data_IF_641943126125
#
_entry.id   IF_641943126125
#
_cell.length_a   1.000
_cell.length_b   1.000
_cell.length_c   1.000
_cell.angle_alpha   90.00
_cell.angle_beta   90.00
_cell.angle_gamma   90.00
#
_symmetry.space_group_name_H-M   'P 1'
#
loop_
_entity.id
_entity.type
_entity.pdbx_description
1 polymer ?
#
# COMPACT_ATOMS: atom_id res chain seq x y z
N UNK A 1 -8.58 8.37 3.98
CA UNK A 1 -8.54 7.17 3.05
C UNK A 1 -7.16 6.66 2.98
N UNK A 2 -6.37 5.80 2.78
CA UNK A 2 -5.52 5.43 1.99
C UNK A 2 -5.65 5.74 0.49
N UNK A 3 -4.67 6.12 -0.14
CA UNK A 3 -5.08 6.55 -1.99
C UNK A 3 -3.55 5.89 -2.53
N UNK A 4 -3.74 5.47 -3.85
CA UNK A 4 -2.93 4.70 -4.77
C UNK A 4 -2.92 5.35 -5.12
N UNK A 5 -1.58 5.86 -5.96
CA UNK A 5 -1.01 6.92 -7.23
C UNK A 5 -1.77 6.17 -8.19
N UNK A 6 -1.83 6.70 -9.85
CA UNK A 6 -2.76 6.03 -10.91
C UNK A 6 -1.27 4.77 -11.45
N UNK A 7 -0.07 5.22 -11.33
CA UNK A 7 0.92 4.78 -11.32
C UNK A 7 1.22 3.33 -10.72
N UNK A 8 1.11 3.75 -9.61
CA UNK A 8 0.94 2.52 -8.60
C UNK A 8 0.22 1.52 -8.71
N UNK A 9 -1.07 1.65 -9.04
CA UNK A 9 -2.39 0.99 -9.07
C UNK A 9 -1.93 0.16 -10.56
N UNK A 10 -1.83 0.87 -11.72
CA UNK A 10 -1.21 0.03 -12.84
C UNK A 10 -0.58 -0.93 -12.42
N UNK A 11 0.76 -0.43 -11.71
CA UNK A 11 1.75 -2.01 -11.58
C UNK A 11 1.14 -2.84 -11.01
N UNK A 12 -0.01 -2.72 -9.52
CA UNK A 12 -0.04 -3.92 -8.92
C UNK A 12 -1.09 -4.56 -9.97
N UNK A 13 -1.87 -3.82 -10.54
CA UNK A 13 -3.37 -4.63 -11.47
C UNK A 13 -2.13 -5.68 -12.45
N UNK A 14 -1.34 -4.84 -13.11
CA UNK A 14 -0.36 -5.57 -14.12
C UNK A 14 0.86 -7.06 -13.31
N UNK A 15 0.77 -6.69 -11.99
CA UNK A 15 1.44 -7.71 -11.34
C UNK A 15 0.20 -8.84 -10.79
N UNK A 16 -1.03 -8.18 -10.38
CA UNK A 16 -1.91 -9.18 -9.97
C UNK A 16 -2.33 -9.82 -11.42
N UNK A 17 -2.26 -9.51 -12.74
CA UNK A 17 -2.36 -10.02 -14.01
C UNK A 17 -1.92 -11.47 -14.42
N UNK A 18 -0.06 -11.69 -14.01
CA UNK A 18 0.75 -12.51 -14.54
C UNK A 18 0.41 -13.20 -13.13
N UNK A 19 0.21 -13.36 -12.08
CA UNK A 19 0.34 -14.01 -11.18
C UNK A 19 -1.06 -15.04 -11.10
N UNK A 20 -1.42 -15.97 -9.90
CA UNK A 20 -2.69 -17.02 -9.13
C UNK A 20 -3.13 -15.90 -8.50
N UNK A 21 -3.02 -14.53 -8.53
CA UNK A 21 -3.75 -13.85 -7.73
C UNK A 21 -4.87 -12.73 -8.13
N UNK A 22 -5.17 -13.07 -9.45
CA UNK A 22 -6.32 -12.04 -9.88
C UNK A 22 -7.21 -12.09 -9.32
N UNK A 23 -7.72 -13.07 -8.61
CA UNK A 23 -9.42 -12.82 -7.34
C UNK A 23 -9.03 -12.58 -6.40
N UNK A 24 -7.21 -11.82 -6.02
CA UNK A 24 -7.08 -11.87 -4.26
C UNK A 24 -7.33 -10.34 -4.67
N UNK A 25 -7.60 -9.74 -3.24
CA UNK A 25 -7.36 -8.36 -3.10
C UNK A 25 -5.84 -7.57 -2.80
N UNK A 26 -5.67 -6.51 -2.86
CA UNK A 26 -4.50 -6.09 -2.40
C UNK A 26 -4.42 -5.85 -0.51
N UNK A 27 -3.56 -6.61 0.24
CA UNK A 27 -3.57 -6.58 1.75
C UNK A 27 -2.62 -5.75 1.91
N UNK A 28 -3.17 -4.78 2.46
CA UNK A 28 -2.47 -3.55 2.94
C UNK A 28 -2.00 -3.52 4.82
N UNK A 29 -0.69 -4.07 5.08
CA UNK A 29 -0.57 -4.06 6.67
C UNK A 29 0.26 -2.99 7.11
N UNK A 30 0.14 -2.56 8.27
CA UNK A 30 1.06 -1.34 9.33
C UNK A 30 0.98 -2.08 10.36
N UNK A 31 1.97 -1.13 11.04
CA UNK A 31 2.42 -1.33 12.39
C UNK A 31 3.63 -0.41 13.13
N UNK A 32 2.86 0.16 14.55
CA UNK A 32 4.06 0.58 14.91
C UNK A 32 5.22 -0.24 16.05
N UNK A 33 6.44 -0.18 15.77
CA UNK A 33 7.50 -1.11 16.44
C UNK A 33 7.16 -0.30 17.96
N UNK A 34 8.21 -1.10 18.48
CA UNK A 34 8.82 -0.88 19.72
C UNK A 34 9.43 0.60 20.02
N UNK A 35 9.92 0.94 19.21
CA UNK A 35 11.12 2.37 18.61
C UNK A 35 10.01 3.37 17.86
N UNK A 36 8.36 3.05 17.71
CA UNK A 36 7.85 3.94 17.60
C UNK A 36 8.08 4.24 15.90
N UNK A 37 8.67 3.70 15.11
CA UNK A 37 8.99 3.08 13.31
C UNK A 37 7.41 2.45 13.11
N UNK A 38 7.38 3.34 11.73
CA UNK A 38 6.02 2.45 11.28
C UNK A 38 6.67 0.94 10.15
N UNK A 39 5.79 0.46 10.18
CA UNK A 39 6.39 -0.99 9.24
C UNK A 39 5.47 -1.23 8.32
N UNK A 40 5.79 -1.44 7.53
CA UNK A 40 4.43 -1.44 6.26
C UNK A 40 4.28 -3.00 5.27
N UNK A 41 3.38 -3.62 5.29
CA UNK A 41 3.58 -4.66 4.25
C UNK A 41 2.59 -4.52 3.28
N UNK A 42 2.84 -5.19 2.04
CA UNK A 42 1.86 -5.58 0.63
C UNK A 42 1.72 -6.71 0.50
N UNK A 43 0.67 -7.45 0.04
CA UNK A 43 0.87 -8.30 -0.49
C UNK A 43 -1.22 -9.04 -0.97
N UNK A 44 -1.10 -10.28 -1.64
CA UNK A 44 -2.29 -10.53 -2.10
C UNK A 44 -2.67 -11.38 -1.23
N UNK A 45 -3.93 -11.08 -1.03
CA UNK A 45 -4.70 -11.97 0.38
C UNK A 45 -6.27 -12.03 0.32
N UNK A 46 -6.79 -13.07 0.35
CA UNK A 46 -8.36 -13.20 0.38
C UNK A 46 -9.27 -11.93 1.56
N UNK A 47 -9.88 -11.70 1.37
CA UNK A 47 -10.93 -10.99 2.04
C UNK A 47 -11.09 -11.65 3.48
N UNK A 48 -10.93 -11.32 4.69
CA UNK A 48 -11.50 -11.60 5.44
C UNK A 48 -12.75 -10.85 6.07
N UNK A 49 -13.42 -11.38 7.25
CA UNK A 49 -14.47 -11.06 7.52
C UNK A 49 -14.60 -9.37 8.52
N UNK A 50 -13.22 -9.09 9.11
CA UNK A 50 -13.84 -8.10 10.00
C UNK A 50 -12.74 -7.02 9.00
N UNK A 51 -12.01 -7.14 7.35
CA UNK A 51 -11.36 -6.00 6.93
C UNK A 51 -12.29 -5.20 6.58
N UNK A 52 -11.65 -4.12 6.59
CA UNK A 52 -12.44 -3.11 5.54
C UNK A 52 -11.61 -3.07 4.15
N UNK A 53 -12.18 -3.08 3.57
CA UNK A 53 -12.22 -2.91 2.09
C UNK A 53 -13.04 -1.48 1.03
N UNK A 54 -11.90 -1.33 0.09
CA UNK A 54 -12.40 -0.42 -0.36
C UNK A 54 -11.29 -0.72 -2.10
N UNK A 55 -12.08 0.06 -3.06
CA UNK A 55 -11.25 0.00 -4.23
C UNK A 55 -10.79 1.55 -4.87
N UNK A 56 -9.62 1.57 -4.90
CA UNK A 56 -8.38 2.78 -5.09
C UNK A 56 -8.27 2.50 -6.39
N UNK A 57 -7.92 3.44 -7.49
CA UNK A 57 -7.65 3.35 -8.95
C UNK A 57 -7.92 1.69 -9.63
N UNK A 58 -9.43 1.28 -9.48
CA UNK A 58 -9.08 0.28 -9.71
C UNK A 58 -8.94 -0.82 -8.86
N UNK A 59 -7.96 -0.90 -7.99
CA UNK A 59 -7.58 -1.93 -6.79
C UNK A 59 -8.25 -2.16 -5.97
N UNK A 60 -8.52 -3.37 -5.70
CA UNK A 60 -9.36 -3.86 -4.42
C UNK A 60 -8.27 -3.84 -3.10
N UNK A 61 -8.92 -3.16 -2.07
CA UNK A 61 -7.83 -3.23 -1.24
C UNK A 61 -8.63 -3.82 0.11
N UNK A 62 -7.89 -4.49 0.95
CA UNK A 62 -8.47 -5.04 2.39
C UNK A 62 -6.98 -4.71 2.85
N UNK A 63 -7.67 -4.49 4.73
CA UNK A 63 -6.67 -4.26 5.63
C UNK A 63 -7.15 -4.34 7.27
N UNK A 64 -6.94 -4.67 7.84
CA UNK A 64 -7.43 -4.39 9.68
C UNK A 64 -8.18 -3.41 9.82
N UNK A 65 -9.20 -2.63 10.78
CA UNK A 65 -9.05 -1.98 10.86
C UNK A 65 -7.72 -1.26 11.77
N UNK A 66 -7.58 -1.75 12.48
CA UNK A 66 -6.01 -1.42 13.33
C UNK A 66 -4.83 -0.72 11.95
N UNK A 67 -4.48 -1.39 11.41
CA UNK A 67 -3.79 -1.02 10.00
C UNK A 67 -4.93 0.56 9.13
N UNK A 68 -6.13 0.47 9.23
CA UNK A 68 -6.68 1.46 8.15
C UNK A 68 -6.56 2.63 9.41
N UNK A 69 -6.28 2.97 10.52
CA UNK A 69 -5.91 3.98 11.33
C UNK A 69 -4.90 4.52 11.05
N UNK A 70 -4.14 3.46 11.28
CA UNK A 70 -2.36 3.69 10.90
C UNK A 70 -1.84 4.55 9.55
N UNK A 71 -2.87 4.34 8.31
CA UNK A 71 -2.74 4.64 7.33
C UNK A 71 -3.49 5.01 6.36
N UNK A 72 -4.63 6.08 7.31
CA UNK A 72 -5.67 6.95 6.98
C UNK A 72 -5.35 7.67 5.66
N UNK A 73 -4.02 9.05 5.68
CA UNK A 73 -3.95 9.57 5.23
C UNK A 73 -2.60 9.17 4.24
N UNK A 74 -2.71 7.98 4.16
CA UNK A 74 -1.45 7.21 3.30
C UNK A 74 -1.66 7.84 1.53
N UNK A 75 -0.45 7.49 0.98
CA UNK A 75 -0.40 7.39 -0.52
C UNK A 75 0.90 6.28 -0.44
N UNK A 76 0.26 5.12 -1.42
CA UNK A 76 1.20 4.50 -1.74
C UNK A 76 1.20 5.18 -3.60
N UNK A 77 2.71 5.19 -3.80
CA UNK A 77 3.11 5.27 -5.15
C UNK A 77 4.21 4.25 -5.60
N UNK A 78 4.56 4.26 -6.72
CA UNK A 78 5.65 2.95 -7.45
C UNK A 78 6.90 4.13 -8.46
N UNK A 79 7.56 4.16 -7.67
CA UNK A 79 8.69 5.69 -7.77
C UNK A 79 10.14 4.76 -8.44
N UNK A 80 10.92 5.10 -9.00
CA UNK A 80 12.44 5.10 -9.00
C UNK A 80 13.44 5.68 -8.04
N UNK A 81 13.60 4.87 -7.18
CA UNK A 81 14.43 4.78 -5.93
C UNK A 81 15.83 5.05 -6.68
N UNK A 82 16.33 4.07 -7.27
CA UNK A 82 17.64 4.60 -7.91
C UNK A 82 17.77 4.31 -8.97
N UNK A 83 18.39 4.41 -10.27
CA UNK A 83 18.60 4.51 -11.79
C UNK A 83 18.08 3.07 -11.93
N UNK A 84 17.07 3.02 -12.45
CA UNK A 84 17.07 1.81 -12.97
C UNK A 84 16.49 0.86 -12.29
N UNK A 85 16.09 1.24 -10.89
CA UNK A 85 15.17 0.43 -9.57
C UNK A 85 13.85 0.92 -9.54
N UNK A 86 12.49 0.10 -9.43
CA UNK A 86 11.64 1.33 -8.86
C UNK A 86 10.92 0.46 -7.53
N UNK A 87 10.21 1.21 -6.89
CA UNK A 87 9.66 0.23 -5.72
C UNK A 87 8.73 1.18 -5.23
N UNK A 88 7.71 0.25 -4.86
CA UNK A 88 6.10 1.15 -4.03
C UNK A 88 7.30 1.88 -2.44
N UNK A 89 6.43 2.51 -2.64
CA UNK A 89 6.58 3.53 -0.89
C UNK A 89 5.19 4.05 -0.27
N UNK A 90 5.46 3.85 0.56
CA UNK A 90 3.88 4.27 1.41
C UNK A 90 4.99 5.82 1.93
N UNK A 91 4.10 6.90 1.51
CA UNK A 91 3.62 8.19 1.89
C UNK A 91 2.74 8.48 3.01
N UNK A 92 3.23 8.53 4.19
CA UNK A 92 2.34 8.63 5.30
C UNK A 92 2.51 10.06 6.04
N UNK A 93 1.71 10.81 6.54
CA UNK A 93 2.21 12.06 7.19
C UNK A 93 2.20 11.52 8.13
N UNK A 94 1.25 10.45 9.50
CA UNK A 94 1.76 10.36 10.59
C UNK A 94 2.71 9.42 10.61
N UNK A 95 3.22 8.74 9.83
CA UNK A 95 4.65 8.18 10.15
C UNK A 95 5.55 9.39 10.51
N UNK A 96 6.70 9.71 12.10
CA UNK A 96 7.07 10.62 11.72
C UNK A 96 8.76 10.34 11.09
N UNK A 97 9.23 9.25 10.59
CA UNK A 97 10.05 8.88 9.69
C UNK A 97 9.70 8.69 8.20
N UNK A 98 8.28 9.56 7.75
CA UNK A 98 8.07 9.36 6.66
C UNK A 98 8.49 10.22 5.76
N UNK A 99 9.12 9.81 4.57
CA UNK A 99 9.33 10.84 3.50
C UNK A 99 8.68 10.68 2.13
N UNK A 100 8.03 12.02 1.44
CA UNK A 100 7.54 12.16 0.50
C UNK A 100 8.46 11.05 -0.88
N UNK A 101 7.65 10.92 -1.60
CA UNK A 101 8.10 10.10 -2.72
C UNK A 101 9.30 11.09 -3.28
N UNK A 102 10.21 10.67 -3.60
CA UNK A 102 10.94 11.59 -4.85
C UNK A 102 10.81 11.83 -5.91
N UNK A 103 9.71 12.83 -6.42
CA UNK A 103 9.45 13.36 -7.84
C UNK A 103 10.85 13.92 -8.37
N UNK A 104 11.43 13.54 -9.76
CA UNK A 104 11.98 13.77 -10.14
C UNK A 104 11.58 14.36 -11.51
#
# INVERSE_FOLDING_TARGET
MIKITPLAAEKILAISATSDTANLALRIAAKVGPDGKYEYGMGFDERAEIDLYLVCEGVAVVMTPHTGELVEDAIIDYVEVETGTFDFIFYNPDDPDHKAPKTT
#
